data_IF_769278641840
#
_entry.id   IF_769278641840
#
_cell.length_a   1.000
_cell.length_b   1.000
_cell.length_c   1.000
_cell.angle_alpha   90.00
_cell.angle_beta   90.00
_cell.angle_gamma   90.00
#
_symmetry.space_group_name_H-M   'P 1'
#
loop_
_entity.id
_entity.type
_entity.pdbx_description
1 polymer ?
#
# COMPACT_ATOMS: atom_id res chain seq x y z
N UNK A 1 27.95 -1.28 -15.83
CA UNK A 1 27.29 -0.44 -15.54
C UNK A 1 25.69 -0.17 -15.96
N UNK A 2 24.73 -0.11 -15.70
CA UNK A 2 23.18 -0.09 -16.68
C UNK A 2 23.09 1.26 -16.98
N UNK A 3 23.27 1.59 -18.39
CA UNK A 3 22.95 2.99 -18.92
C UNK A 3 21.47 3.04 -18.58
N UNK A 4 21.05 3.93 -17.65
CA UNK A 4 19.52 4.07 -16.62
C UNK A 4 18.98 5.32 -17.26
N UNK A 5 17.60 5.28 -18.46
CA UNK A 5 17.51 6.66 -18.96
C UNK A 5 16.41 6.82 -18.14
N UNK A 6 15.78 5.97 -17.34
CA UNK A 6 14.79 6.29 -16.53
C UNK A 6 15.03 5.21 -15.22
N UNK A 7 14.81 6.26 -13.96
CA UNK A 7 14.46 5.47 -12.67
C UNK A 7 13.03 4.70 -12.38
N UNK A 8 12.40 4.62 -13.40
CA UNK A 8 10.84 3.37 -12.96
C UNK A 8 10.02 3.95 -12.65
N UNK A 9 10.07 5.46 -11.86
CA UNK A 9 9.17 5.85 -11.58
C UNK A 9 8.54 6.74 -12.33
N UNK A 10 6.86 7.30 -12.04
CA UNK A 10 6.33 8.22 -12.95
C UNK A 10 5.21 8.83 -11.79
N UNK A 11 5.19 10.35 -12.05
CA UNK A 11 4.46 11.22 -12.21
C UNK A 11 3.93 11.96 -12.66
N UNK A 12 2.90 12.32 -12.34
CA UNK A 12 1.96 13.16 -13.04
C UNK A 12 0.48 13.56 -12.57
N UNK A 13 -0.04 14.45 -13.44
CA UNK A 13 -1.25 14.89 -13.19
C UNK A 13 -2.55 14.44 -13.20
N UNK A 14 -2.08 13.06 -14.09
CA UNK A 14 -3.31 12.55 -14.64
C UNK A 14 -4.04 11.75 -13.70
N UNK A 15 -5.44 11.12 -13.40
CA UNK A 15 -6.28 10.80 -12.16
C UNK A 15 -5.04 9.79 -11.72
N UNK A 16 -4.28 8.83 -11.93
CA UNK A 16 -3.32 8.13 -11.36
C UNK A 16 -2.77 8.53 -10.50
N UNK A 17 -1.63 9.61 -10.29
CA UNK A 17 -0.67 10.70 -9.86
C UNK A 17 0.83 9.70 -10.07
N UNK A 18 0.75 8.84 -9.41
CA UNK A 18 1.95 7.88 -9.46
C UNK A 18 1.88 6.39 -9.74
N UNK A 19 3.00 6.21 -9.64
CA UNK A 19 2.90 4.47 -10.35
C UNK A 19 4.62 4.36 -10.53
N UNK A 20 5.10 3.18 -10.47
CA UNK A 20 6.55 2.91 -10.34
C UNK A 20 6.55 1.12 -11.00
N UNK A 21 7.87 1.21 -12.19
CA UNK A 21 8.46 -0.45 -11.56
C UNK A 21 8.43 -1.22 -11.04
N UNK A 22 8.16 -2.33 -10.74
CA UNK A 22 8.30 -2.45 -9.23
C UNK A 22 9.56 -4.36 -9.61
N UNK A 23 9.45 -4.46 -11.29
CA UNK A 23 10.24 -5.79 -11.21
C UNK A 23 11.84 -5.42 -11.78
N UNK A 24 12.61 -4.22 -11.18
CA UNK A 24 13.87 -3.74 -11.19
C UNK A 24 15.18 -4.55 -10.44
N UNK A 25 15.71 -5.00 -11.70
CA UNK A 25 16.70 -6.29 -10.81
C UNK A 25 16.21 -7.57 -11.31
N UNK A 26 15.28 -7.93 -11.67
CA UNK A 26 14.28 -9.11 -12.10
C UNK A 26 15.16 -9.48 -13.26
N UNK A 27 15.06 -10.85 -13.27
CA UNK A 27 15.87 -11.97 -14.73
C UNK A 27 13.71 -11.93 -15.42
N UNK A 28 13.69 -11.06 -16.88
CA UNK A 28 12.80 -11.88 -17.88
C UNK A 28 12.47 -10.87 -18.27
N UNK A 29 11.05 -10.87 -19.45
CA UNK A 29 11.05 -9.91 -20.12
C UNK A 29 10.23 -9.43 -20.06
N UNK A 30 8.99 -9.97 -19.24
CA UNK A 30 8.26 -9.13 -18.76
C UNK A 30 8.50 -8.73 -17.30
N UNK A 31 7.69 -7.78 -16.74
CA UNK A 31 7.61 -6.83 -15.71
C UNK A 31 6.78 -6.38 -14.96
N UNK A 32 6.36 -5.66 -13.82
CA UNK A 32 5.21 -5.05 -13.19
C UNK A 32 5.18 -3.82 -12.79
N UNK A 33 4.22 -3.33 -13.24
CA UNK A 33 4.15 -1.81 -13.18
C UNK A 33 2.97 -1.96 -11.40
N UNK A 34 3.56 -0.93 -10.81
CA UNK A 34 2.51 -1.13 -9.26
C UNK A 34 1.60 0.61 -9.76
N UNK A 35 0.83 0.40 -10.01
CA UNK A 35 -0.37 1.44 -9.83
C UNK A 35 -0.59 1.84 -8.27
N UNK A 36 -0.33 2.98 -7.69
CA UNK A 36 -0.92 3.02 -6.27
C UNK A 36 -1.75 4.24 -5.86
N UNK A 37 -3.23 3.82 -5.67
CA UNK A 37 -3.94 4.84 -5.76
C UNK A 37 -4.27 4.95 -4.03
N UNK A 38 -3.97 6.40 -3.74
CA UNK A 38 -3.76 7.20 -2.58
C UNK A 38 -5.61 7.74 -2.20
N UNK A 39 -6.50 8.52 -3.11
CA UNK A 39 -7.12 8.78 -3.24
C UNK A 39 -8.81 8.29 -2.94
N UNK A 40 -9.71 8.41 -2.06
CA UNK A 40 -11.26 8.14 -2.71
C UNK A 40 -11.95 7.82 -4.05
N UNK A 41 -11.39 9.18 -4.79
CA UNK A 41 -11.31 8.86 -6.19
C UNK A 41 -10.64 8.17 -6.85
N UNK A 42 -10.18 6.96 -6.33
CA UNK A 42 -9.12 6.14 -6.85
C UNK A 42 -9.47 4.60 -6.58
N UNK A 43 -10.68 4.65 -5.65
CA UNK A 43 -11.62 4.06 -5.06
C UNK A 43 -12.00 3.85 -6.07
N UNK A 44 -12.08 3.58 -7.15
CA UNK A 44 -13.20 3.75 -8.22
C UNK A 44 -14.36 2.20 -8.99
N UNK A 45 -13.49 1.03 -8.03
CA UNK A 45 -13.58 -0.36 -7.75
C UNK A 45 -13.67 -0.99 -7.04
N UNK A 46 -14.63 -2.07 -6.67
CA UNK A 46 -15.01 -3.29 -5.99
C UNK A 46 -14.54 -4.24 -6.27
N UNK A 47 -13.13 -4.32 -5.22
CA UNK A 47 -12.07 -5.86 -5.59
C UNK A 47 -13.07 -6.81 -4.92
N UNK A 48 -12.50 -7.58 -5.23
CA UNK A 48 -13.78 -9.01 -4.66
C UNK A 48 -13.24 -9.67 -3.24
N UNK A 49 -11.65 -9.75 -2.99
CA UNK A 49 -11.22 -9.67 -1.72
C UNK A 49 -10.45 -8.62 -1.27
N UNK A 50 -9.44 -8.74 0.00
CA UNK A 50 -8.49 -7.86 0.17
C UNK A 50 -7.35 -8.11 -0.73
N UNK A 51 -6.73 -9.22 -0.61
CA UNK A 51 -6.18 -9.64 -1.61
C UNK A 51 -6.15 -10.44 -2.68
N UNK A 52 -6.36 -10.31 -4.20
CA UNK A 52 -6.73 -11.09 -5.05
C UNK A 52 -5.46 -10.92 -6.40
N UNK A 53 -5.73 -11.84 -7.47
CA UNK A 53 -4.88 -12.02 -8.60
C UNK A 53 -5.73 -12.57 -9.32
N UNK A 54 -5.85 -11.87 -10.68
CA UNK A 54 -6.55 -12.11 -11.39
C UNK A 54 -6.41 -12.02 -12.86
N UNK A 55 -6.84 -12.72 -14.01
CA UNK A 55 -6.50 -12.47 -14.80
C UNK A 55 -7.83 -11.63 -15.89
N UNK A 56 -7.84 -11.44 -16.72
CA UNK A 56 -8.39 -10.67 -17.68
C UNK A 56 -10.39 -11.41 -17.47
N UNK A 57 -10.35 -12.61 -17.83
CA UNK A 57 -10.93 -13.59 -17.57
C UNK A 57 -11.80 -13.78 -16.06
N UNK A 58 -11.27 -13.72 -15.45
CA UNK A 58 -11.93 -13.49 -13.85
C UNK A 58 -12.28 -12.47 -13.19
N UNK A 59 -11.67 -11.34 -13.97
CA UNK A 59 -11.72 -9.76 -13.21
C UNK A 59 -13.26 -9.61 -12.90
N UNK A 60 -13.82 -8.78 -12.15
CA UNK A 60 -15.39 -8.22 -12.31
C UNK A 60 -14.74 -7.08 -12.77
N UNK A 61 -16.08 -6.23 -13.66
CA UNK A 61 -16.22 -5.19 -14.18
C UNK A 61 -15.73 -3.92 -13.56
N UNK A 62 -15.46 -3.71 -12.56
CA UNK A 62 -15.07 -2.56 -12.04
C UNK A 62 -13.49 -2.40 -12.04
N UNK A 63 -13.05 -3.55 -11.37
CA UNK A 63 -11.60 -3.98 -11.85
C UNK A 63 -11.14 -3.82 -13.29
N UNK A 64 -12.03 -4.47 -13.94
CA UNK A 64 -11.55 -4.00 -15.00
C UNK A 64 -11.71 -2.44 -15.97
N UNK A 65 -13.08 -1.96 -15.36
CA UNK A 65 -12.78 -0.56 -15.35
C UNK A 65 -11.76 0.39 -15.14
N UNK A 66 -11.32 0.01 -14.27
CA UNK A 66 -10.15 0.96 -13.24
C UNK A 66 -8.64 0.54 -14.30
N UNK A 67 -8.51 -0.98 -14.71
CA UNK A 67 -7.32 -0.97 -15.27
C UNK A 67 -7.46 -1.14 -16.92
N UNK A 68 -8.67 -0.26 -17.55
CA UNK A 68 -8.34 0.36 -18.88
C UNK A 68 -8.64 1.83 -18.38
N UNK A 69 -8.90 2.43 -17.73
CA UNK A 69 -8.57 3.88 -17.28
C UNK A 69 -6.92 4.49 -16.81
N UNK A 70 -6.63 3.16 -16.20
CA UNK A 70 -5.07 3.35 -16.21
C UNK A 70 -4.23 3.33 -17.28
N UNK A 71 -4.46 2.01 -18.11
CA UNK A 71 -3.89 1.79 -19.45
C UNK A 71 -4.15 2.96 -20.41
N UNK A 72 -5.28 3.58 -20.28
CA UNK A 72 -5.43 4.67 -21.38
C UNK A 72 -4.76 6.02 -20.82
N UNK A 73 -4.43 6.40 -19.58
CA UNK A 73 -3.32 7.31 -19.20
C UNK A 73 -2.20 7.04 -19.11
N UNK A 74 -1.93 5.64 -19.08
CA UNK A 74 -0.49 4.76 -19.27
C UNK A 74 0.24 5.84 -21.03
N UNK A 75 -0.53 5.49 -21.87
CA UNK A 75 -0.30 5.51 -23.10
C UNK A 75 -0.46 7.24 -23.42
N UNK A 76 -0.88 8.21 -22.89
CA UNK A 76 -0.40 9.56 -23.05
C UNK A 76 0.70 9.64 -22.69
N UNK A 77 1.20 8.79 -21.55
CA UNK A 77 2.72 9.16 -20.77
C UNK A 77 3.78 8.72 -22.27
N UNK A 78 3.43 7.03 -22.29
CA UNK A 78 4.14 6.14 -23.58
C UNK A 78 2.86 5.86 -24.39
N UNK A 79 3.22 6.35 -25.62
CA UNK A 79 2.75 5.84 -26.49
C UNK A 79 2.83 3.92 -26.86
N UNK A 80 1.33 3.29 -26.97
CA UNK A 80 1.36 2.44 -27.22
C UNK A 80 2.05 0.97 -25.82
N UNK A 81 2.42 2.07 -24.49
CA UNK A 81 2.04 0.84 -23.37
C UNK A 81 0.96 0.33 -23.39
N UNK A 82 -0.02 0.19 -23.14
CA UNK A 82 -1.74 -0.55 -22.83
C UNK A 82 -1.15 -1.89 -23.58
N UNK A 83 -0.43 -1.67 -25.24
CA UNK A 83 -0.16 -3.08 -25.93
C UNK A 83 0.65 -3.99 -25.21
N UNK A 84 1.48 -3.38 -24.22
CA UNK A 84 2.54 -4.75 -23.41
C UNK A 84 1.26 -5.02 -22.40
N UNK A 85 0.52 -4.83 -22.14
CA UNK A 85 -0.28 -5.41 -20.91
C UNK A 85 -0.74 -7.06 -20.95
N UNK A 86 -0.54 -7.61 -19.78
CA UNK A 86 -0.56 -9.03 -20.43
C UNK A 86 -2.14 -9.56 -19.90
N UNK A 87 -2.77 -8.97 -19.79
CA UNK A 87 -3.82 -9.49 -19.01
C UNK A 87 -3.98 -9.37 -17.41
N UNK A 88 -3.33 -9.16 -17.34
CA UNK A 88 -3.03 -10.58 -15.58
C UNK A 88 -2.65 -8.76 -14.84
N UNK A 89 -3.42 -9.05 -13.17
CA UNK A 89 -3.57 -7.87 -12.09
C UNK A 89 -3.57 -8.68 -11.05
N UNK A 90 -2.93 -8.28 -10.06
CA UNK A 90 -3.01 -8.77 -8.65
C UNK A 90 -3.27 -7.06 -7.75
N UNK A 91 -4.58 -7.73 -7.23
CA UNK A 91 -5.07 -6.49 -6.33
C UNK A 91 -4.45 -6.54 -4.75
N UNK A 92 -4.19 -5.69 -4.15
CA UNK A 92 -4.57 -5.12 -2.94
C UNK A 92 -5.02 -4.29 -2.28
N UNK A 93 -5.89 -4.55 -1.57
CA UNK A 93 -6.84 -3.78 -1.13
C UNK A 93 -7.53 -3.72 0.38
N UNK A 94 -6.52 -3.58 0.93
CA UNK A 94 -6.70 -4.34 2.45
C UNK A 94 -7.69 -2.82 3.35
N UNK A 95 -8.45 -2.21 2.89
CA UNK A 95 -9.87 -1.34 3.12
C UNK A 95 -10.67 -2.59 3.37
N UNK A 96 -11.02 -3.15 2.63
CA UNK A 96 -11.97 -4.56 2.60
C UNK A 96 -11.62 -5.84 3.51
N UNK A 97 -10.62 -5.49 3.75
CA UNK A 97 -9.74 -7.10 4.43
C UNK A 97 -10.24 -7.12 5.84
N UNK A 98 -11.27 -7.69 6.46
CA UNK A 98 -12.04 -8.31 7.92
C UNK A 98 -10.71 -7.68 8.43
N UNK A 99 -9.50 -8.21 8.47
CA UNK A 99 -8.24 -8.59 9.63
C UNK A 99 -7.72 -7.22 9.60
N UNK A 100 -7.18 -6.41 8.19
CA UNK A 100 -6.38 -5.20 8.48
C UNK A 100 -7.19 -3.75 8.19
N UNK A 101 -8.35 -3.86 7.72
CA UNK A 101 -9.45 -2.78 7.32
C UNK A 101 -9.16 -1.43 7.03
N UNK A 102 -7.80 -0.85 6.09
CA UNK A 102 -7.05 -0.03 6.18
C UNK A 102 -5.66 -0.30 5.23
N UNK A 103 -5.40 0.80 5.07
CA UNK A 103 -3.44 0.74 4.77
C UNK A 103 -2.60 0.71 5.70
N UNK A 104 -2.97 1.67 6.70
CA UNK A 104 -2.27 1.86 7.30
C UNK A 104 -2.81 3.49 8.30
N UNK A 105 -2.12 3.62 9.83
CA UNK A 105 -3.04 4.29 10.65
C UNK A 105 -2.78 6.12 10.12
N UNK A 106 -3.61 6.87 9.90
CA UNK A 106 -3.14 8.48 9.27
C UNK A 106 -3.92 9.53 9.99
N UNK A 107 -3.52 10.41 10.40
CA UNK A 107 -3.71 11.08 11.53
C UNK A 107 -4.81 12.09 10.86
N UNK A 108 -6.47 12.42 10.97
CA UNK A 108 -7.14 13.53 10.58
C UNK A 108 -7.06 14.77 11.30
N UNK A 109 -7.09 15.47 10.74
CA UNK A 109 -7.33 17.23 11.36
C UNK A 109 -7.43 17.43 12.41
N UNK A 110 -6.28 17.01 13.73
CA UNK A 110 -6.71 17.46 14.93
C UNK A 110 -6.55 16.54 15.72
N UNK A 111 -6.34 14.88 15.21
CA UNK A 111 -6.21 13.52 15.79
C UNK A 111 -4.80 14.16 16.57
N UNK A 112 -3.96 14.41 15.53
CA UNK A 112 -2.27 14.30 15.88
C UNK A 112 -2.24 14.98 17.35
N UNK A 113 -2.94 16.07 17.78
CA UNK A 113 -2.66 16.72 18.71
C UNK A 113 -3.15 16.36 20.12
N UNK A 114 -4.21 15.34 20.18
CA UNK A 114 -5.19 14.74 21.01
C UNK A 114 -4.93 12.93 21.14
N UNK A 115 -4.44 12.89 20.38
CA UNK A 115 -4.00 10.88 20.33
C UNK A 115 -2.90 10.51 20.41
N UNK A 116 -2.04 11.34 19.85
CA UNK A 116 -0.45 10.77 19.59
C UNK A 116 -0.13 11.18 20.90
N UNK A 117 0.64 10.07 21.04
CA UNK A 117 1.69 9.71 22.22
C UNK A 117 0.91 8.31 23.51
N UNK A 118 -0.44 8.57 23.06
CA UNK A 118 -1.40 7.64 24.05
C UNK A 118 -1.94 6.37 23.16
N UNK A 119 -1.07 5.83 21.88
CA UNK A 119 -1.23 4.78 21.29
C UNK A 119 -0.51 3.81 22.15
N UNK A 120 0.40 3.98 22.51
CA UNK A 120 1.24 3.07 22.68
C UNK A 120 1.20 2.75 24.50
N UNK A 121 -0.05 3.47 25.21
CA UNK A 121 -0.03 3.82 26.72
C UNK A 121 -0.89 2.72 27.08
N UNK A 122 -0.01 1.45 27.82
CA UNK A 122 -0.32 0.31 28.56
C UNK A 122 -1.73 1.01 29.34
N UNK A 123 -2.48 0.15 29.58
CA UNK A 123 -4.13 -0.24 30.35
C UNK A 123 -4.08 -1.49 31.57
N UNK A 124 -3.51 -0.72 32.82
CA UNK A 124 -2.90 -1.93 33.35
C UNK A 124 -1.87 -2.87 32.69
N UNK A 125 -2.44 -4.38 32.61
CA UNK A 125 -1.72 -5.71 32.30
C UNK A 125 -1.97 -5.52 30.59
N UNK A 126 -2.82 -4.62 30.10
CA UNK A 126 -2.84 -4.31 28.96
C UNK A 126 -1.91 -3.63 27.87
N UNK A 127 -0.90 -4.47 27.17
CA UNK A 127 -0.09 -3.89 26.52
C UNK A 127 -0.24 -3.58 25.03
N UNK A 128 -0.22 -2.15 23.99
CA UNK A 128 -0.51 -2.47 22.62
C UNK A 128 0.61 -2.12 22.05
N UNK A 129 0.69 -3.17 21.12
CA UNK A 129 1.50 -3.19 19.62
C UNK A 129 1.76 -2.77 18.58
N UNK A 130 2.79 -2.33 17.68
CA UNK A 130 1.85 -2.52 16.15
C UNK A 130 2.80 -0.88 15.45
N UNK A 131 2.53 -0.89 14.39
CA UNK A 131 3.11 -0.21 13.72
C UNK A 131 2.41 1.40 14.19
N UNK A 132 1.34 1.42 14.67
CA UNK A 132 0.21 2.67 14.94
C UNK A 132 1.08 3.33 16.61
N UNK A 133 2.09 2.14 17.42
CA UNK A 133 2.75 2.67 18.58
C UNK A 133 3.82 3.10 18.46
N UNK A 134 4.77 2.86 16.88
CA UNK A 134 5.85 3.16 16.90
C UNK A 134 6.21 5.02 16.81
N UNK A 135 5.86 6.01 17.52
CA UNK A 135 5.26 7.16 17.57
C UNK A 135 6.50 8.57 16.71
N UNK A 136 7.67 7.65 16.78
CA UNK A 136 8.80 8.58 16.16
C UNK A 136 9.52 8.52 15.22
N UNK A 137 9.48 7.08 14.94
CA UNK A 137 10.97 6.97 13.58
C UNK A 137 10.22 6.21 12.40
N UNK A 138 9.04 5.10 12.74
CA UNK A 138 8.57 4.33 12.07
C UNK A 138 6.96 4.16 11.99
N UNK A 139 6.32 5.08 12.34
CA UNK A 139 5.02 5.08 11.96
C UNK A 139 4.62 4.79 10.67
N UNK A 140 3.51 3.66 10.86
CA UNK A 140 2.62 2.89 9.52
C UNK A 140 4.02 2.24 8.43
N UNK A 141 4.89 1.92 9.20
CA UNK A 141 6.29 1.09 8.73
C UNK A 141 6.21 -0.18 9.17
N UNK A 142 6.57 -1.30 8.57
CA UNK A 142 7.00 -2.13 9.52
C UNK A 142 8.21 -2.51 10.11
N UNK A 143 9.30 -1.43 10.54
CA UNK A 143 10.11 -1.39 11.27
C UNK A 143 9.22 -1.26 12.19
N UNK A 144 8.74 -0.48 12.49
CA UNK A 144 7.48 0.29 13.36
C UNK A 144 7.07 -0.64 14.12
N UNK A 145 6.33 -1.56 13.05
CA UNK A 145 5.29 -2.86 13.90
C UNK A 145 6.68 -3.73 14.65
N UNK A 146 7.90 -3.73 13.53
CA UNK A 146 8.64 -4.86 14.35
C UNK A 146 9.69 -4.38 15.53
N UNK A 147 9.36 -3.51 15.54
CA UNK A 147 10.30 -2.57 16.79
C UNK A 147 9.37 -2.66 18.12
N UNK A 148 8.04 -2.24 17.87
CA UNK A 148 7.31 -2.35 18.74
C UNK A 148 6.68 -3.78 19.72
N UNK A 149 6.82 -4.72 19.17
CA UNK A 149 6.24 -6.04 19.52
C UNK A 149 7.55 -6.42 21.03
N UNK A 150 8.84 -6.65 20.74
CA UNK A 150 9.61 -6.59 21.62
C UNK A 150 9.82 -5.49 22.96
N UNK A 151 9.81 -4.45 22.48
CA UNK A 151 8.89 -3.33 23.62
C UNK A 151 8.05 -3.44 24.66
N UNK A 152 6.40 -3.74 24.27
CA UNK A 152 5.70 -4.41 24.55
C UNK A 152 6.07 -5.85 25.38
N UNK A 153 7.08 -6.62 24.75
CA UNK A 153 7.14 -7.81 25.42
C UNK A 153 7.94 -7.58 26.51
N UNK A 154 9.60 -6.87 26.60
CA UNK A 154 9.54 -5.71 27.64
C UNK A 154 8.79 -5.37 29.08
N UNK A 155 7.76 -4.72 28.42
CA UNK A 155 7.32 -4.07 29.77
C UNK A 155 6.28 -5.41 30.57
N UNK A 156 5.81 -6.55 29.61
CA UNK A 156 5.23 -7.72 30.27
C UNK A 156 6.54 -7.87 31.46
N UNK A 157 7.49 -8.22 31.19
CA UNK A 157 8.36 -8.97 31.83
C UNK A 157 8.93 -8.03 32.49
N UNK A 158 8.75 -6.71 32.72
CA UNK A 158 8.93 -5.96 33.88
C UNK A 158 7.94 -5.81 35.11
N UNK A 159 6.51 -6.27 34.81
CA UNK A 159 5.51 -6.16 35.76
C UNK A 159 5.83 -7.76 36.68
N UNK A 160 6.39 -8.56 35.76
CA UNK A 160 6.59 -10.12 36.97
C UNK A 160 8.03 -9.90 38.06
N UNK A 161 8.60 -9.22 37.94
CA UNK A 161 10.11 -8.96 38.32
C UNK A 161 9.47 -8.56 40.33
#
# INVERSE_FOLDING_TARGET
MFNRTSDGYIYTDLPFLNSWEASTGQQGQTGTITLFTGRSEGITFSPRTGFDSVSNTEMNNSTQMHIQLFLSDLDKIWSNASSYYTGQVTVSAPWIDPHVRGSYPCYTVGQYSVLHGYEKKRQMSIHFAGDYTSLTTHFAFMEGAASEGPRAALEIIGDYH
#
